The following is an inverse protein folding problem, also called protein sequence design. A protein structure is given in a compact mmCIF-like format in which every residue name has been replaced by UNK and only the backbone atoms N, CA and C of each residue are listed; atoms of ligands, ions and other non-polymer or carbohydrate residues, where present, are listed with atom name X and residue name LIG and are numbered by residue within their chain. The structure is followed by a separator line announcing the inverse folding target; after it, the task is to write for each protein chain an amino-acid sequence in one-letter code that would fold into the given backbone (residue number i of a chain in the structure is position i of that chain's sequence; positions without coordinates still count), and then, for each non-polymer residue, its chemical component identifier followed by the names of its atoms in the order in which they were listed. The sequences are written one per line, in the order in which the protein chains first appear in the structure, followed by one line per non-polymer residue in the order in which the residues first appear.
data_IF_167739743386
#
_entry.id   IF_167739743386
#
_cell.length_a   1.000
_cell.length_b   1.000
_cell.length_c   1.000
_cell.angle_alpha   90.00
_cell.angle_beta   90.00
_cell.angle_gamma   90.00
#
_symmetry.space_group_name_H-M   'P 1'
#
loop_
_entity.id
_entity.type
_entity.pdbx_description
1 polymer ?
#
# COMPACT_ATOMS: atom_id res chain seq x y z
N UNK A 1 -13.12 -54.07 -41.51
CA UNK A 1 -14.84 -53.86 -40.44
C UNK A 1 -14.94 -54.09 -39.05
N UNK A 2 -15.49 -52.69 -38.70
CA UNK A 2 -15.51 -52.54 -37.33
C UNK A 2 -14.76 -51.74 -36.62
N UNK A 3 -14.92 -50.33 -36.09
CA UNK A 3 -14.70 -49.50 -35.38
C UNK A 3 -14.60 -50.26 -33.97
N UNK A 4 -13.92 -49.62 -32.67
CA UNK A 4 -14.10 -49.40 -31.70
C UNK A 4 -13.07 -48.23 -30.45
N UNK A 5 -13.69 -47.43 -30.37
CA UNK A 5 -13.08 -45.93 -29.71
C UNK A 5 -13.46 -46.65 -28.07
N UNK A 6 -12.24 -46.28 -27.33
CA UNK A 6 -12.48 -46.08 -25.91
C UNK A 6 -11.54 -45.23 -25.54
N UNK A 7 -12.18 -43.95 -24.89
CA UNK A 7 -11.46 -42.97 -24.26
C UNK A 7 -10.97 -43.56 -22.98
N UNK A 8 -9.85 -42.69 -22.30
CA UNK A 8 -9.63 -42.78 -21.03
C UNK A 8 -8.82 -42.07 -20.76
N UNK A 9 -9.40 -41.07 -19.58
CA UNK A 9 -8.63 -39.58 -18.94
C UNK A 9 -7.16 -39.54 -19.46
N UNK A 10 -6.75 -38.40 -20.17
CA UNK A 10 -5.04 -37.87 -19.72
C UNK A 10 -5.68 -37.15 -18.55
N UNK A 11 -4.98 -37.58 -16.97
CA UNK A 11 -4.72 -36.85 -16.04
C UNK A 11 -3.57 -36.10 -15.91
N UNK A 12 -3.06 -35.08 -17.02
CA UNK A 12 -2.37 -33.96 -17.05
C UNK A 12 -2.18 -33.51 -15.32
N UNK A 13 -1.77 -34.46 -14.26
CA UNK A 13 -1.15 -33.31 -12.97
C UNK A 13 -0.45 -32.58 -13.78
N UNK A 14 -0.59 -31.31 -13.05
CA UNK A 14 0.43 -30.22 -13.72
C UNK A 14 1.61 -30.23 -12.56
N UNK A 15 2.68 -30.23 -13.04
CA UNK A 15 4.17 -30.15 -12.70
C UNK A 15 4.11 -29.22 -11.23
N UNK A 16 4.55 -29.88 -10.10
CA UNK A 16 4.16 -29.39 -8.93
C UNK A 16 5.79 -28.35 -8.90
N UNK A 17 5.05 -27.44 -9.09
CA UNK A 17 6.42 -26.08 -9.20
C UNK A 17 6.79 -26.25 -7.52
N UNK A 18 7.44 -26.72 -7.09
CA UNK A 18 7.87 -26.38 -5.62
C UNK A 18 8.49 -25.20 -5.49
N UNK A 19 8.10 -24.02 -5.81
CA UNK A 19 8.93 -22.85 -5.04
C UNK A 19 9.11 -22.30 -3.42
N UNK A 20 10.04 -22.95 -3.51
CA UNK A 20 10.64 -22.86 -1.68
C UNK A 20 11.24 -21.86 -1.55
N UNK A 21 10.53 -20.64 -1.12
CA UNK A 21 10.52 -19.51 -0.34
C UNK A 21 12.53 -19.12 0.09
N UNK A 22 12.20 -18.04 -0.49
CA UNK A 22 13.07 -16.87 0.99
C UNK A 22 11.90 -16.09 2.19
N UNK A 23 11.94 -16.38 2.83
CA UNK A 23 11.10 -15.86 3.72
C UNK A 23 11.87 -14.33 4.32
N UNK A 24 11.37 -13.51 3.31
CA UNK A 24 12.18 -11.84 3.53
C UNK A 24 10.56 -11.14 2.53
N UNK A 25 9.43 -10.94 3.75
CA UNK A 25 9.64 -9.48 3.86
C UNK A 25 8.58 -8.84 4.70
N UNK A 26 8.35 -9.32 6.33
CA UNK A 26 7.59 -8.85 7.16
C UNK A 26 6.33 -8.88 6.91
N UNK A 27 5.19 -7.74 6.83
CA UNK A 27 4.11 -7.42 6.83
C UNK A 27 4.00 -6.50 5.35
N UNK A 28 4.83 -6.78 4.54
CA UNK A 28 4.72 -5.87 3.35
C UNK A 28 3.67 -6.40 1.87
N UNK A 29 3.32 -7.38 2.08
CA UNK A 29 2.26 -7.73 0.95
C UNK A 29 1.24 -7.43 1.80
N UNK A 30 1.14 -7.52 2.91
CA UNK A 30 -0.44 -7.01 3.37
C UNK A 30 -0.47 -5.31 3.26
N UNK A 31 0.72 -4.55 3.34
CA UNK A 31 0.83 -2.71 3.16
C UNK A 31 0.64 -3.43 1.79
N UNK A 32 1.34 -3.66 0.94
CA UNK A 32 0.85 -3.01 -0.55
C UNK A 32 -0.61 -3.71 -0.89
N UNK A 33 -1.07 -4.66 -0.60
CA UNK A 33 -2.81 -4.83 -0.83
C UNK A 33 -3.57 -3.82 0.04
N UNK A 34 -2.76 -2.77 1.00
CA UNK A 34 -4.11 -2.28 1.42
C UNK A 34 -3.65 -0.57 1.16
N UNK A 35 -2.43 -0.67 0.83
CA UNK A 35 -2.00 0.64 -0.71
C UNK A 35 -3.06 0.43 -1.45
N UNK A 36 -2.76 -0.08 -2.43
CA UNK A 36 -3.63 -0.40 -3.93
C UNK A 36 -4.97 -0.73 -3.29
N UNK A 37 -5.80 -1.15 -2.64
CA UNK A 37 -7.33 -1.03 -2.16
C UNK A 37 -7.56 0.54 -1.97
N UNK A 38 -6.73 0.96 -1.03
CA UNK A 38 -6.71 2.54 0.03
C UNK A 38 -6.47 3.53 -1.20
N UNK A 39 -5.76 3.77 -2.23
CA UNK A 39 -5.97 4.61 -3.66
C UNK A 39 -6.70 4.66 -4.46
N UNK A 40 -7.84 3.48 -4.08
CA UNK A 40 -9.61 3.41 -5.18
C UNK A 40 -10.44 4.31 -4.38
N UNK A 41 -10.07 4.77 -2.99
CA UNK A 41 -10.85 5.72 -2.47
C UNK A 41 -10.70 7.20 -2.02
N UNK A 42 -12.05 7.95 -2.22
CA UNK A 42 -11.73 9.04 -2.83
C UNK A 42 -11.28 10.12 -1.61
N UNK A 43 -11.32 9.91 -0.47
CA UNK A 43 -10.43 10.47 0.65
C UNK A 43 -8.51 10.23 0.37
N UNK A 44 -8.74 9.35 0.10
CA UNK A 44 -6.90 9.02 0.21
C UNK A 44 -6.46 9.38 -1.17
N UNK A 45 -7.54 8.90 -2.26
CA UNK A 45 -6.64 9.56 -3.67
C UNK A 45 -6.53 11.37 -3.15
N UNK A 46 -7.53 12.17 -2.88
CA UNK A 46 -7.27 13.46 -2.24
C UNK A 46 -6.47 13.59 -1.57
N UNK A 47 -5.91 13.05 -0.64
CA UNK A 47 -4.65 13.03 0.00
C UNK A 47 -3.23 12.56 -0.31
N UNK A 48 -3.41 11.59 -1.27
CA UNK A 48 -2.25 11.58 -2.05
C UNK A 48 -1.79 12.52 -2.92
N UNK A 49 -3.37 13.39 -3.99
CA UNK A 49 -2.91 13.96 -4.91
C UNK A 49 -2.28 15.31 -4.25
N UNK A 50 -3.36 15.75 -3.71
CA UNK A 50 -3.05 16.79 -2.50
C UNK A 50 -1.61 17.02 -1.81
N UNK A 51 -0.78 15.99 -1.71
CA UNK A 51 0.38 15.42 -1.07
C UNK A 51 1.53 15.63 -2.40
N UNK A 52 1.60 15.26 -3.74
CA UNK A 52 2.04 14.86 -4.46
C UNK A 52 2.24 15.99 -5.11
N UNK A 53 1.21 16.67 -5.41
CA UNK A 53 0.81 18.18 -6.07
C UNK A 53 1.87 19.23 -5.39
N UNK A 54 2.01 18.97 -3.89
CA UNK A 54 2.60 20.28 -3.08
C UNK A 54 4.13 20.11 -3.43
N UNK A 55 4.69 18.71 -3.03
CA UNK A 55 5.97 18.18 -3.10
C UNK A 55 6.77 18.75 -4.70
N UNK A 56 5.54 18.15 -6.12
CA UNK A 56 5.98 18.36 -7.09
C UNK A 56 6.39 20.30 -7.47
N UNK A 57 5.32 20.97 -6.67
CA UNK A 57 5.43 22.54 -6.67
C UNK A 57 6.43 23.38 -6.39
N UNK A 58 7.40 22.54 -5.21
CA UNK A 58 9.07 23.17 -4.51
C UNK A 58 10.06 22.09 -5.12
N UNK A 59 9.70 20.75 -6.41
CA UNK A 59 11.07 20.39 -6.68
C UNK A 59 11.99 20.84 -7.28
N UNK A 60 13.13 20.21 -6.93
CA UNK A 60 14.40 20.60 -7.88
C UNK A 60 14.32 20.51 -9.22
N UNK A 61 13.89 21.26 -10.13
CA UNK A 61 13.62 20.97 -11.47
C UNK A 61 14.85 20.54 -12.15
N UNK A 62 15.51 20.55 -12.07
CA UNK A 62 17.06 20.16 -12.38
C UNK A 62 17.72 18.76 -11.93
N UNK A 63 17.26 18.24 -11.07
CA UNK A 63 17.54 16.99 -10.25
C UNK A 63 16.68 16.34 -10.76
N UNK A 64 14.79 16.61 -11.27
CA UNK A 64 14.52 15.73 -11.60
C UNK A 64 14.18 15.84 -13.27
N UNK A 65 14.36 16.59 -13.78
CA UNK A 65 14.77 16.61 -15.12
C UNK A 65 16.42 16.08 -15.62
N UNK A 66 16.86 15.65 -14.57
CA UNK A 66 18.23 14.53 -14.46
C UNK A 66 18.19 13.15 -14.54
N UNK A 67 17.38 12.70 -13.96
CA UNK A 67 16.65 11.07 -14.04
C UNK A 67 15.66 10.82 -15.13
N UNK A 68 15.44 9.16 -15.23
CA UNK A 68 15.02 8.56 -15.96
C UNK A 68 13.47 9.21 -15.55
N UNK A 69 13.20 9.52 -14.49
CA UNK A 69 11.53 10.07 -15.19
C UNK A 69 11.50 11.72 -15.06
N UNK A 70 12.18 11.94 -16.15
CA UNK A 70 12.03 13.26 -16.88
C UNK A 70 11.08 13.69 -17.69
N UNK A 71 10.62 12.44 -18.64
CA UNK A 71 9.47 12.58 -19.58
C UNK A 71 8.09 12.87 -18.32
N UNK A 72 7.89 11.90 -17.57
CA UNK A 72 6.68 12.03 -16.57
C UNK A 72 6.91 13.28 -15.37
N UNK A 73 7.76 13.32 -15.37
CA UNK A 73 7.94 14.97 -14.75
C UNK A 73 7.51 15.70 -15.41
N UNK A 74 8.36 16.39 -16.83
CA UNK A 74 7.63 17.05 -17.64
C UNK A 74 5.85 17.51 -17.74
N UNK A 75 5.50 16.17 -18.36
CA UNK A 75 4.24 15.95 -18.68
C UNK A 75 3.75 16.31 -17.14
N UNK A 76 3.66 16.29 -15.93
CA UNK A 76 2.93 16.83 -14.83
C UNK A 76 3.35 18.43 -15.16
N UNK A 77 4.85 19.35 -14.90
CA UNK A 77 4.61 20.45 -14.69
C UNK A 77 4.01 21.11 -15.83
N UNK A 78 3.71 20.61 -17.01
CA UNK A 78 2.90 21.33 -18.51
C UNK A 78 1.95 21.00 -18.35
N UNK A 79 1.30 20.12 -17.36
CA UNK A 79 0.07 20.27 -16.97
C UNK A 79 -0.38 21.57 -16.59
N UNK A 80 -1.51 22.13 -17.15
CA UNK A 80 -2.10 23.55 -16.63
C UNK A 80 -3.51 23.08 -15.13
N UNK A 81 -3.56 21.91 -14.78
CA UNK A 81 -4.10 20.99 -14.16
C UNK A 81 -3.29 19.86 -13.31
N UNK A 82 -1.95 20.67 -12.58
CA UNK A 82 -1.66 20.11 -11.81
C UNK A 82 -1.92 18.56 -10.99
N UNK A 83 -3.49 18.59 -10.65
CA UNK A 83 -4.03 17.69 -9.97
C UNK A 83 -4.49 16.48 -10.37
N UNK A 84 -4.45 16.29 -11.62
CA UNK A 84 -4.88 15.43 -12.89
C UNK A 84 -4.06 14.28 -11.91
N UNK A 85 -4.97 13.13 -11.75
CA UNK A 85 -4.25 11.85 -10.66
C UNK A 85 -3.40 10.76 -11.79
N UNK A 86 -3.95 10.98 -12.84
CA UNK A 86 -3.24 9.78 -14.24
C UNK A 86 -2.22 10.34 -14.43
N UNK A 87 -1.25 12.10 -14.51
CA UNK A 87 -0.26 12.64 -14.28
C UNK A 87 0.49 12.37 -13.19
N UNK A 88 -0.08 12.06 -11.87
CA UNK A 88 0.86 12.00 -10.99
C UNK A 88 1.47 10.80 -10.60
N UNK A 89 0.20 9.66 -11.10
CA UNK A 89 0.04 8.12 -10.91
C UNK A 89 1.86 7.35 -11.69
N UNK A 90 1.65 8.35 -13.18
CA UNK A 90 3.04 7.72 -13.82
C UNK A 90 3.83 8.25 -13.26
N UNK A 91 3.96 9.41 -12.53
CA UNK A 91 5.36 10.22 -12.09
C UNK A 91 5.78 8.77 -10.58
N UNK A 92 4.65 8.69 -10.25
CA UNK A 92 5.02 8.04 -8.67
C UNK A 92 5.37 6.69 -9.27
N UNK A 93 4.79 6.10 -10.21
CA UNK A 93 5.30 4.99 -10.42
C UNK A 93 6.86 4.73 -11.43
N UNK A 94 7.27 5.92 -11.42
CA UNK A 94 8.35 5.59 -12.31
C UNK A 94 9.08 6.20 -11.24
N UNK A 95 9.23 6.86 -10.41
CA UNK A 95 9.69 7.04 -9.22
C UNK A 95 10.11 5.68 -8.50
N UNK A 96 9.09 5.56 -8.31
CA UNK A 96 9.26 3.83 -7.32
C UNK A 96 9.95 2.40 -8.18
N UNK A 97 10.07 2.91 -9.91
CA UNK A 97 10.52 1.51 -10.73
C UNK A 97 12.28 2.59 -10.67
N UNK A 98 12.69 3.26 -10.11
CA UNK A 98 13.85 3.99 -10.00
C UNK A 98 14.31 4.63 -8.61
N UNK A 99 13.31 4.47 -7.44
CA UNK A 99 13.36 4.44 -6.33
C UNK A 99 15.03 4.62 -5.81
N UNK A 100 15.86 4.14 -6.10
CA UNK A 100 17.19 3.96 -5.86
C UNK A 100 17.76 5.77 -5.82
N UNK A 101 17.26 6.30 -6.86
CA UNK A 101 17.52 7.22 -7.60
C UNK A 101 16.30 8.56 -6.94
N UNK A 102 15.42 8.20 -6.77
CA UNK A 102 14.53 9.52 -5.82
C UNK A 102 13.86 8.77 -4.78
N UNK A 103 14.77 8.04 -3.80
CA UNK A 103 14.87 7.65 -2.56
C UNK A 103 14.30 9.21 -1.80
N UNK A 104 14.99 9.67 -2.04
CA UNK A 104 14.56 11.43 -1.42
C UNK A 104 13.35 11.61 -1.61
N UNK A 105 12.96 11.65 -2.76
CA UNK A 105 11.69 12.52 -2.93
C UNK A 105 10.11 11.26 -2.47
N UNK A 106 10.83 10.21 -2.45
CA UNK A 106 9.65 9.02 -2.04
C UNK A 106 9.55 9.29 -0.51
N UNK A 107 10.44 9.58 0.51
CA UNK A 107 10.47 10.09 1.66
C UNK A 107 9.77 11.45 1.80
N UNK A 108 10.32 12.39 1.09
CA UNK A 108 9.33 13.53 1.26
C UNK A 108 7.78 13.55 0.53
N UNK A 109 7.84 12.66 -0.06
CA UNK A 109 6.08 12.40 -0.15
C UNK A 109 5.12 11.68 0.70
N UNK A 110 6.10 10.60 1.37
CA UNK A 110 5.33 9.86 2.25
C UNK A 110 5.48 10.64 3.67
N UNK A 111 6.16 11.51 3.91
CA UNK A 111 6.11 12.35 4.72
C UNK A 111 5.07 13.56 4.76
N UNK A 112 4.66 13.97 3.54
CA UNK A 112 3.47 14.84 3.50
C UNK A 112 2.35 14.00 2.82
N UNK A 113 1.98 13.21 2.64
CA UNK A 113 0.90 12.40 2.88
C UNK A 113 0.32 11.98 4.08
N UNK A 114 1.54 11.69 4.75
CA UNK A 114 1.36 11.57 6.52
C UNK A 114 0.65 13.10 7.28
N UNK A 115 1.37 14.17 7.12
CA UNK A 115 0.87 15.15 7.17
C UNK A 115 -0.20 15.57 6.85
N UNK A 116 -0.89 15.32 5.61
CA UNK A 116 -2.13 15.65 4.55
C UNK A 116 -3.10 14.35 5.95
N UNK A 117 -2.91 12.97 5.88
CA UNK A 117 -3.46 12.60 6.73
C UNK A 117 -3.87 12.99 8.18
N UNK A 118 -2.77 13.45 8.92
CA UNK A 118 -3.04 13.64 10.29
C UNK A 118 -4.31 15.20 10.39
N UNK A 119 -3.84 15.77 8.68
CA UNK A 119 -5.11 17.15 9.03
C UNK A 119 -6.28 16.64 9.29
N UNK A 120 -6.84 15.19 8.52
CA UNK A 120 -8.01 14.55 8.31
C UNK A 120 -8.06 13.67 9.82
N UNK A 121 -7.27 13.31 9.98
CA UNK A 121 -7.24 12.49 11.51
C UNK A 121 -6.92 12.93 12.81
N UNK A 122 -7.35 14.18 13.32
CA UNK A 122 -6.96 15.05 14.43
C UNK A 122 -6.60 14.42 15.83
N UNK A 123 -5.90 14.38 16.74
CA UNK A 123 -5.52 14.04 17.98
C UNK A 123 -4.23 13.59 18.36
N UNK A 124 -2.78 13.68 17.38
CA UNK A 124 -1.81 12.50 17.48
C UNK A 124 -2.00 11.30 17.15
N UNK A 125 -0.97 10.68 17.61
CA UNK A 125 -0.61 9.35 17.64
C UNK A 125 -2.13 8.57 17.32
N UNK A 126 -2.30 8.95 18.60
CA UNK A 126 -3.68 7.83 19.05
C UNK A 126 -5.01 8.55 18.39
N UNK A 127 -5.07 9.60 17.87
CA UNK A 127 -6.21 9.98 17.07
C UNK A 127 -6.47 9.88 15.89
N UNK A 128 -4.84 9.48 15.48
CA UNK A 128 -4.64 9.08 13.96
C UNK A 128 -5.43 7.65 13.52
N UNK A 129 -4.67 6.83 14.64
CA UNK A 129 -4.83 5.69 14.61
C UNK A 129 -6.47 5.11 14.85
N UNK A 130 -7.04 5.72 15.37
CA UNK A 130 -8.60 5.52 15.78
C UNK A 130 -9.44 5.84 14.26
N UNK A 131 -8.87 7.41 14.00
CA UNK A 131 -9.25 7.37 13.10
C UNK A 131 -9.47 7.15 11.69
N UNK A 132 -7.82 6.44 11.43
CA UNK A 132 -7.82 5.48 10.06
C UNK A 132 -8.68 4.10 10.51
N UNK A 133 -8.59 3.74 11.52
CA UNK A 133 -9.63 2.51 11.96
C UNK A 133 -10.84 2.44 11.80
N UNK A 134 -11.28 3.65 11.96
CA UNK A 134 -12.83 4.44 12.18
C UNK A 134 -13.06 4.37 10.49
N UNK A 135 -12.57 4.95 9.71
CA UNK A 135 -12.19 5.25 8.39
C UNK A 135 -12.61 4.18 7.55
N UNK A 136 -11.67 3.03 7.92
CA UNK A 136 -11.79 1.91 7.16
C UNK A 136 -12.78 0.81 7.66
N UNK A 137 -13.06 0.57 8.57
CA UNK A 137 -14.32 -0.08 9.52
C UNK A 137 -15.50 0.45 9.26
N UNK A 138 -15.67 1.88 9.05
CA UNK A 138 -16.68 2.51 9.52
C UNK A 138 -17.50 3.43 8.06
N UNK A 139 -16.17 3.97 7.70
CA UNK A 139 -16.70 4.90 6.87
C UNK A 139 -16.45 4.39 5.85
N UNK A 140 -15.11 5.20 5.15
CA UNK A 140 -15.24 4.45 3.14
C UNK A 140 -14.38 3.57 2.97
N UNK A 141 -14.28 3.63 4.00
CA UNK A 141 -13.42 1.96 3.83
C UNK A 141 -13.48 0.72 3.06
N UNK A 142 -15.09 0.31 3.06
CA UNK A 142 -15.84 0.03 2.33
C UNK A 142 -15.11 -1.52 1.75
N UNK A 143 -15.23 -2.14 0.59
CA UNK A 143 -14.01 -3.41 0.26
C UNK A 143 -12.60 -3.24 0.68
N UNK A 144 -12.23 -2.40 1.22
CA UNK A 144 -10.53 -2.33 2.07
C UNK A 144 -10.97 -2.75 3.27
N UNK A 145 -11.33 -2.88 3.98
CA UNK A 145 -11.68 -3.23 5.59
C UNK A 145 -11.12 -4.58 5.71
N UNK A 146 -11.06 -5.65 4.92
CA UNK A 146 -10.22 -6.57 4.89
C UNK A 146 -9.24 -6.74 4.57
N UNK A 147 -8.39 -6.26 3.80
CA UNK A 147 -7.18 -5.87 3.76
C UNK A 147 -6.15 -4.65 4.88
N UNK A 148 -7.23 -4.09 5.42
CA UNK A 148 -6.54 -3.34 6.25
C UNK A 148 -6.83 -4.37 7.53
N UNK A 149 -7.89 -4.62 8.23
CA UNK A 149 -7.80 -5.79 8.95
C UNK A 149 -6.36 -6.76 8.85
N UNK A 150 -6.31 -7.26 7.87
CA UNK A 150 -5.45 -8.31 7.17
C UNK A 150 -4.02 -7.61 8.12
N UNK A 151 -3.75 -6.11 7.17
CA UNK A 151 -2.59 -5.49 7.87
C UNK A 151 -1.88 -5.19 9.27
N UNK A 152 -3.19 -4.95 9.72
CA UNK A 152 -3.34 -4.79 10.81
C UNK A 152 -2.91 -5.95 11.91
N UNK A 153 -3.63 -7.04 11.60
CA UNK A 153 -3.22 -8.14 12.62
C UNK A 153 -1.41 -8.63 12.11
N UNK A 154 -1.11 -8.26 11.05
CA UNK A 154 0.07 -8.66 10.40
C UNK A 154 1.23 -7.60 11.23
N UNK A 155 1.00 -6.24 11.75
CA UNK A 155 1.37 -5.10 12.33
C UNK A 155 1.33 -5.86 13.99
N UNK A 156 0.38 -6.22 14.88
CA UNK A 156 0.05 -6.74 16.21
C UNK A 156 0.91 -8.26 16.17
N UNK A 157 1.09 -8.74 14.98
CA UNK A 157 1.88 -10.25 15.12
C UNK A 157 3.14 -9.78 15.25
N UNK A 158 3.84 -8.69 14.14
CA UNK A 158 5.22 -8.36 14.07
C UNK A 158 5.76 -8.01 15.27
N UNK A 159 4.87 -6.83 15.94
CA UNK A 159 5.21 -5.60 16.58
C UNK A 159 5.12 -6.20 17.86
N UNK A 160 4.46 -7.37 18.20
CA UNK A 160 4.51 -7.97 19.34
C UNK A 160 4.88 -9.19 20.03
N UNK A 161 5.61 -10.18 18.87
CA UNK A 161 6.12 -11.29 19.29
C UNK A 161 6.39 -11.39 20.20
N UNK A 162 7.63 -10.41 20.60
CA UNK A 162 8.71 -10.83 21.76
C UNK A 162 7.92 -10.48 23.14
N UNK A 163 6.52 -9.33 23.32
CA UNK A 163 5.58 -9.12 24.48
C UNK A 163 5.04 -10.71 24.18
N UNK A 164 4.45 -11.33 23.33
CA UNK A 164 4.05 -12.66 23.60
C UNK A 164 4.90 -13.26 24.45
N UNK A 165 6.23 -13.78 24.17
CA UNK A 165 6.71 -14.65 24.90
C UNK A 165 7.15 -14.21 26.30
N UNK A 166 6.76 -12.98 26.71
CA UNK A 166 6.72 -12.39 28.21
C UNK A 166 5.15 -12.69 28.79
N UNK A 167 4.42 -12.09 27.91
CA UNK A 167 2.86 -12.41 28.50
C UNK A 167 2.10 -13.63 28.34
N UNK A 168 2.28 -14.46 27.00
CA UNK A 168 2.08 -15.79 27.59
C UNK A 168 1.07 -16.11 26.27
N UNK A 169 0.83 -16.88 25.88
CA UNK A 169 -0.34 -17.45 24.57
C UNK A 169 -1.46 -16.81 24.71
N UNK A 170 -1.57 -16.04 23.47
CA UNK A 170 -3.26 -15.15 23.44
C UNK A 170 -3.10 -13.73 23.47
N UNK A 171 -1.88 -13.35 23.90
CA UNK A 171 -1.56 -11.74 24.06
C UNK A 171 -1.95 -11.30 22.75
N UNK A 172 -1.61 -11.58 21.98
CA UNK A 172 -1.32 -11.42 20.31
C UNK A 172 -3.01 -11.64 19.81
N UNK A 173 -3.68 -12.55 20.25
CA UNK A 173 -4.84 -13.42 19.81
C UNK A 173 -5.84 -12.10 20.61
N UNK A 174 -5.65 -11.34 21.87
CA UNK A 174 -6.16 -10.35 22.73
C UNK A 174 -6.50 -9.07 21.57
N UNK A 175 -5.36 -8.65 21.38
CA UNK A 175 -4.72 -7.61 20.50
C UNK A 175 -5.74 -7.65 19.34
N UNK A 176 -5.15 -8.55 18.38
CA UNK A 176 -6.33 -8.80 17.31
C UNK A 176 -7.73 -8.63 17.53
N UNK A 177 -8.14 -9.36 18.54
CA UNK A 177 -9.77 -9.26 18.96
C UNK A 177 -10.10 -7.75 18.76
N UNK A 178 -9.16 -7.13 20.14
CA UNK A 178 -9.72 -5.55 20.55
C UNK A 178 -9.55 -4.54 19.35
N UNK A 179 -8.64 -4.68 18.48
CA UNK A 179 -8.84 -4.00 17.21
C UNK A 179 -9.87 -4.45 16.21
N UNK A 180 -10.87 -5.84 16.25
CA UNK A 180 -11.82 -6.19 15.54
C UNK A 180 -13.08 -5.06 16.10
N UNK A 181 -12.96 -4.92 17.54
CA UNK A 181 -14.15 -4.25 18.34
C UNK A 181 -14.08 -2.90 18.23
N UNK A 182 -13.33 -2.26 18.07
CA UNK A 182 -13.12 -1.06 18.21
C UNK A 182 -14.27 -0.27 16.98
#
# INVERSE_FOLDING_TARGET
MVNSESHSSNDQVPPSTTCSSPHEDGCKEAENNLIECALTLPTMKEITTKAVTAVFKTADTDYMKGGACKESFMALAECPDRDKPDKQIAMLKCMEAHSDYYHKYNEIIDEQVLKEAESIFPGGDLGFLLGVHEFFTKGEGGCCKEQYLAFMDCHIEEGFKEEEEELGPGFITFGKRLIRFL
#
